data_IF_648511744748
#
_entry.id   IF_648511744748
#
_cell.length_a   1.000
_cell.length_b   1.000
_cell.length_c   1.000
_cell.angle_alpha   90.00
_cell.angle_beta   90.00
_cell.angle_gamma   90.00
#
_symmetry.space_group_name_H-M   'P 1'
#
loop_
_entity.id
_entity.type
_entity.pdbx_description
1 polymer ?
#
# COMPACT_ATOMS: atom_id res chain seq x y z
N UNK A 1 19.18 -13.52 -1.43
CA UNK A 1 17.90 -13.22 -1.50
C UNK A 1 16.80 -13.45 -0.78
N UNK A 2 16.74 -14.65 -0.06
CA UNK A 2 15.38 -14.98 1.15
C UNK A 2 15.81 -13.79 2.60
N UNK A 3 16.90 -13.82 2.83
CA UNK A 3 17.27 -12.61 4.04
C UNK A 3 17.11 -11.27 3.82
N UNK A 4 16.94 -10.88 2.29
CA UNK A 4 16.69 -9.54 1.69
C UNK A 4 15.03 -9.70 1.55
N UNK A 5 14.58 -11.06 1.17
CA UNK A 5 13.06 -10.60 1.62
C UNK A 5 12.31 -10.31 2.85
N UNK A 6 12.88 -11.32 3.89
CA UNK A 6 12.52 -11.09 4.99
C UNK A 6 12.78 -9.77 5.57
N UNK A 7 13.90 -8.86 5.41
CA UNK A 7 13.87 -7.62 5.67
C UNK A 7 13.15 -6.65 5.19
N UNK A 8 12.55 -6.93 4.10
CA UNK A 8 11.61 -6.42 3.86
C UNK A 8 10.37 -6.48 4.02
N UNK A 9 9.65 -7.49 4.29
CA UNK A 9 8.55 -8.35 5.30
C UNK A 9 8.57 -7.74 6.37
N UNK A 10 9.93 -7.27 7.32
CA UNK A 10 9.71 -6.42 8.43
C UNK A 10 9.61 -4.86 7.91
N UNK A 11 9.06 -4.19 7.00
CA UNK A 11 9.15 -3.06 6.64
C UNK A 11 7.52 -3.19 6.44
N UNK A 12 6.76 -3.85 6.43
CA UNK A 12 5.36 -3.84 5.72
C UNK A 12 4.41 -3.08 5.98
N UNK A 13 4.57 -2.71 7.39
CA UNK A 13 3.71 -1.37 7.95
C UNK A 13 3.78 -0.33 7.85
N UNK A 14 5.54 0.19 7.57
CA UNK A 14 5.78 1.80 7.68
C UNK A 14 6.56 2.31 6.34
N UNK A 15 6.49 1.63 4.76
CA UNK A 15 6.66 1.96 3.95
C UNK A 15 6.03 2.87 3.17
N UNK A 16 4.63 2.41 2.92
CA UNK A 16 3.64 2.79 2.39
C UNK A 16 3.84 4.83 1.54
N UNK A 17 3.71 5.47 0.85
CA UNK A 17 3.46 4.40 -0.54
C UNK A 17 4.76 4.04 -1.29
N UNK A 18 5.84 4.10 -0.56
CA UNK A 18 7.12 3.20 -1.24
C UNK A 18 7.41 1.86 -1.11
N UNK A 19 7.50 1.21 -2.12
CA UNK A 19 7.82 0.01 -2.31
C UNK A 19 8.51 -0.75 -0.70
N UNK A 20 8.68 -1.71 -0.58
CA UNK A 20 9.13 -2.43 0.65
C UNK A 20 10.39 -3.25 0.45
N UNK A 21 11.37 -2.56 0.03
CA UNK A 21 12.51 -3.38 -0.39
C UNK A 21 13.59 -3.35 0.72
N UNK A 22 14.40 -4.65 0.84
CA UNK A 22 15.17 -5.28 1.41
C UNK A 22 16.95 -5.36 0.63
N UNK A 23 18.02 -4.87 1.20
CA UNK A 23 19.10 -5.27 0.97
C UNK A 23 20.21 -5.97 1.62
N UNK A 24 21.01 -6.85 1.33
CA UNK A 24 21.68 -7.59 1.59
C UNK A 24 23.12 -7.00 1.10
N UNK A 25 24.31 -6.89 1.56
CA UNK A 25 25.54 -7.00 1.30
C UNK A 25 26.60 -7.90 2.24
N UNK A 26 26.76 -9.13 0.52
CA UNK A 26 27.49 -10.08 1.18
C UNK A 26 28.78 -10.31 0.27
N UNK A 27 29.77 -11.02 0.62
CA UNK A 27 31.20 -11.65 0.26
C UNK A 27 31.34 -12.72 0.82
N UNK A 28 32.06 -13.64 0.04
CA UNK A 28 32.45 -15.39 0.02
C UNK A 28 31.33 -15.62 1.26
N UNK A 29 30.11 -15.79 0.63
CA UNK A 29 28.94 -16.18 1.32
C UNK A 29 28.50 -15.15 2.96
N UNK A 30 29.34 -14.56 3.26
CA UNK A 30 29.56 -13.77 4.73
C UNK A 30 28.50 -12.82 4.60
N UNK A 31 27.46 -12.00 5.48
CA UNK A 31 26.61 -11.38 5.28
C UNK A 31 27.51 -9.77 5.95
N UNK A 32 27.79 -8.77 5.02
CA UNK A 32 29.12 -7.81 5.89
C UNK A 32 27.70 -6.76 6.40
N UNK A 33 27.04 -6.64 6.03
CA UNK A 33 25.40 -5.18 6.39
C UNK A 33 24.03 -5.58 5.35
N UNK A 34 23.21 -4.62 6.19
CA UNK A 34 21.93 -5.27 5.39
C UNK A 34 21.22 -4.25 5.72
N UNK A 35 20.39 -4.14 5.14
CA UNK A 35 18.98 -2.75 5.17
C UNK A 35 17.85 -3.13 5.22
N UNK A 36 17.13 -2.12 5.54
CA UNK A 36 15.26 -2.08 4.57
C UNK A 36 14.93 -0.81 4.80
N UNK A 37 13.67 -0.69 3.62
CA UNK A 37 13.12 0.85 2.89
C UNK A 37 12.62 0.96 4.68
N UNK A 38 12.89 2.74 5.14
CA UNK A 38 12.22 3.22 6.25
C UNK A 38 11.24 3.80 5.88
N UNK A 39 10.88 4.73 6.59
CA UNK A 39 9.01 5.45 6.23
C UNK A 39 9.41 5.85 5.00
N UNK A 40 8.27 6.03 4.51
CA UNK A 40 7.82 7.55 3.06
C UNK A 40 8.47 8.61 3.19
N UNK A 41 9.59 8.72 2.68
CA UNK A 41 11.12 9.92 2.50
C UNK A 41 12.01 9.37 3.22
N UNK A 42 12.14 8.69 3.80
CA UNK A 42 13.30 8.03 4.58
C UNK A 42 14.22 7.41 3.30
N UNK A 43 15.47 6.49 3.63
CA UNK A 43 16.35 5.87 3.60
C UNK A 43 16.01 5.11 2.65
N UNK A 44 16.34 4.55 1.34
CA UNK A 44 16.51 3.51 0.69
C UNK A 44 16.95 2.11 1.14
N UNK A 45 16.63 0.92 1.07
CA UNK A 45 17.35 -0.05 1.78
C UNK A 45 19.00 -0.35 1.51
N UNK A 46 18.93 0.03 0.10
CA UNK A 46 20.95 -0.18 -0.25
C UNK A 46 20.98 0.97 0.60
N UNK A 47 20.59 2.07 0.48
CA UNK A 47 21.62 3.05 1.61
C UNK A 47 21.44 2.58 2.88
N UNK A 48 20.73 2.39 3.54
CA UNK A 48 20.66 1.80 4.91
C UNK A 48 21.73 1.11 5.04
N UNK A 49 21.78 -0.17 4.19
CA UNK A 49 23.03 -1.09 3.97
C UNK A 49 23.80 -0.90 3.88
N UNK A 50 24.46 0.15 3.01
CA UNK A 50 26.01 0.78 3.09
C UNK A 50 26.04 1.60 4.24
N UNK A 51 25.36 2.71 4.65
CA UNK A 51 25.83 3.23 6.01
C UNK A 51 25.71 1.76 7.36
N UNK A 52 24.83 0.68 7.24
CA UNK A 52 25.22 0.07 8.64
C UNK A 52 26.56 -0.71 7.90
N UNK A 53 27.28 -0.76 6.85
CA UNK A 53 28.49 -1.19 7.01
C UNK A 53 29.49 -0.16 7.08
N UNK A 54 29.13 1.10 6.56
CA UNK A 54 30.63 2.27 6.84
C UNK A 54 30.57 2.77 8.72
N UNK A 55 29.28 2.37 9.00
CA UNK A 55 29.21 2.86 10.59
C UNK A 55 30.17 1.43 11.16
N UNK A 56 30.35 0.30 10.92
CA UNK A 56 30.83 -0.45 11.60
C UNK A 56 32.24 -0.85 10.53
N UNK A 57 32.67 0.43 10.29
CA UNK A 57 34.02 0.19 9.45
C UNK A 57 34.55 -1.36 8.17
N UNK A 58 33.35 -1.56 7.77
CA UNK A 58 33.18 -2.64 7.33
C UNK A 58 33.60 -2.16 5.58
N UNK A 59 34.70 -2.56 4.80
CA UNK A 59 34.49 -2.37 3.43
C UNK A 59 33.60 -3.64 2.84
N UNK A 60 33.35 -2.99 1.80
CA UNK A 60 32.00 -3.33 1.41
C UNK A 60 32.70 -3.78 -0.64
N UNK A 61 33.63 -3.29 -0.86
CA UNK A 61 33.96 -3.51 -2.43
C UNK A 61 34.47 -4.91 -2.72
N UNK A 62 34.02 -4.83 -4.71
CA UNK A 62 34.01 -6.19 -4.98
C UNK A 62 32.95 -7.08 -4.05
N UNK A 63 32.08 -6.86 -3.35
CA UNK A 63 31.03 -7.48 -2.60
C UNK A 63 29.85 -7.30 -3.61
N UNK A 64 28.81 -8.45 -3.37
CA UNK A 64 27.76 -8.89 -4.35
C UNK A 64 26.05 -7.90 -3.18
N UNK A 65 25.51 -7.02 -3.63
CA UNK A 65 24.36 -6.99 -3.23
C UNK A 65 23.21 -7.37 -3.92
N UNK A 66 22.46 -8.18 -2.81
CA UNK A 66 20.98 -8.71 -2.99
C UNK A 66 19.88 -8.17 -2.62
N UNK A 67 19.07 -7.55 -3.50
CA UNK A 67 18.28 -6.42 -3.22
C UNK A 67 16.74 -6.81 -4.11
N UNK A 68 15.44 -6.36 -3.30
CA UNK A 68 14.54 -7.07 -3.63
C UNK A 68 13.20 -6.77 -4.65
N UNK A 69 14.35 -5.62 -4.78
CA UNK A 69 14.09 -4.51 -6.32
C UNK A 69 15.18 -3.88 -6.61
N UNK A 70 14.84 -3.48 -8.19
CA UNK A 70 15.86 -2.70 -8.96
C UNK A 70 15.85 -1.57 -8.48
N UNK A 71 17.41 -1.09 -8.27
CA UNK A 71 18.29 0.31 -7.61
C UNK A 71 17.65 1.00 -8.37
N UNK A 72 16.94 2.08 -7.89
CA UNK A 72 16.62 3.70 -7.92
C UNK A 72 17.79 4.01 -9.56
N UNK A 73 17.75 4.78 -10.43
CA UNK A 73 18.28 5.58 -11.40
C UNK A 73 17.99 7.16 -11.36
N UNK A 74 16.99 7.42 -11.01
CA UNK A 74 17.14 8.95 -11.06
C UNK A 74 16.79 9.42 -9.46
N UNK A 75 16.87 10.72 -9.80
CA UNK A 75 17.59 11.96 -9.06
C UNK A 75 15.71 12.06 -8.00
N UNK A 76 15.56 11.62 -7.12
CA UNK A 76 14.36 12.09 -6.12
C UNK A 76 14.69 13.03 -5.02
N UNK A 77 14.46 12.58 -4.47
CA UNK A 77 14.36 13.17 -2.81
C UNK A 77 16.04 13.16 -1.82
N UNK A 78 16.90 11.70 -2.71
CA UNK A 78 17.94 11.68 -2.29
C UNK A 78 18.93 11.46 -3.84
N UNK A 79 19.98 10.90 -3.57
CA UNK A 79 20.68 10.26 -5.23
C UNK A 79 20.16 9.27 -5.37
N UNK A 80 20.20 8.69 -6.67
CA UNK A 80 20.24 7.45 -6.96
C UNK A 80 20.94 6.62 -6.31
N UNK A 81 19.74 5.26 -5.61
CA UNK A 81 20.68 4.24 -4.86
C UNK A 81 21.78 3.08 -5.91
N UNK A 82 21.51 3.18 -7.60
CA UNK A 82 22.24 2.89 -8.58
C UNK A 82 23.65 3.76 -8.26
N UNK A 83 23.93 4.73 -8.34
CA UNK A 83 24.91 5.45 -8.14
C UNK A 83 25.96 5.38 -6.54
N UNK A 84 24.94 5.43 -5.52
CA UNK A 84 25.46 5.10 -4.45
C UNK A 84 26.30 3.54 -4.07
N UNK A 85 25.81 2.76 -4.80
CA UNK A 85 26.16 1.22 -5.21
C UNK A 85 27.85 1.52 -5.71
N UNK A 86 27.81 1.93 -7.11
CA UNK A 86 28.76 2.30 -7.98
C UNK A 86 29.93 2.76 -6.92
N UNK A 87 29.22 3.90 -6.06
CA UNK A 87 30.88 4.87 -5.62
C UNK A 87 31.13 3.77 -4.26
N UNK A 88 30.51 3.32 -3.50
CA UNK A 88 30.72 1.72 -3.08
C UNK A 88 31.55 0.71 -3.42
N UNK A 89 31.82 0.58 -4.74
CA UNK A 89 32.77 -0.29 -5.33
C UNK A 89 32.20 -1.97 -5.51
N UNK A 90 30.68 -1.93 -5.23
CA UNK A 90 29.96 -3.35 -5.22
C UNK A 90 30.67 -4.06 -6.78
N UNK A 91 31.24 -5.39 -6.65
CA UNK A 91 31.35 -6.07 -7.97
C UNK A 91 30.11 -6.86 -8.75
N UNK A 92 29.06 -6.79 -7.91
CA UNK A 92 27.61 -7.46 -8.47
C UNK A 92 26.32 -6.89 -7.75
N UNK A 93 25.37 -6.90 -8.39
CA UNK A 93 23.99 -6.08 -7.96
C UNK A 93 23.26 -7.81 -8.44
N UNK A 94 22.16 -8.15 -7.40
CA UNK A 94 21.52 -9.62 -8.23
C UNK A 94 20.29 -8.95 -7.13
N UNK A 95 18.99 -7.69 -8.21
CA UNK A 95 17.96 -7.53 -7.80
C UNK A 95 16.89 -9.00 -8.36
N UNK A 96 15.87 -8.94 -7.01
CA UNK A 96 14.81 -9.83 -7.65
C UNK A 96 13.43 -9.45 -8.66
N UNK A 97 13.08 -8.28 -8.81
CA UNK A 97 12.88 -7.90 -9.63
C UNK A 97 12.98 -6.75 -10.36
N UNK A 98 12.56 -6.09 -12.53
CA UNK A 98 12.45 -4.78 -12.33
C UNK A 98 11.58 -3.71 -11.88
N UNK A 99 12.11 -2.70 -11.80
CA UNK A 99 10.81 -1.87 -10.87
C UNK A 99 9.96 -1.40 -11.82
N UNK A 100 8.87 -1.17 -11.80
CA UNK A 100 7.85 -1.39 -13.30
C UNK A 100 7.88 0.37 -13.29
N UNK A 101 8.23 1.28 -12.50
CA UNK A 101 8.36 2.57 -12.78
C UNK A 101 8.93 2.71 -14.33
N UNK A 102 7.91 3.84 -14.59
CA UNK A 102 8.80 4.11 -16.25
C UNK A 102 9.92 5.03 -16.32
N UNK A 103 10.30 5.58 -14.84
CA UNK A 103 11.65 6.50 -14.31
C UNK A 103 12.72 5.49 -14.13
N UNK A 104 12.52 4.22 -14.08
CA UNK A 104 13.71 3.40 -13.63
C UNK A 104 13.57 2.69 -14.23
N UNK A 105 12.37 1.55 -14.91
CA UNK A 105 12.40 0.59 -15.89
C UNK A 105 13.63 -0.10 -16.22
N UNK A 106 14.18 -0.67 -16.04
CA UNK A 106 15.84 -1.06 -16.64
C UNK A 106 16.91 -0.59 -16.20
N UNK A 107 16.75 1.41 -15.67
CA UNK A 107 17.94 2.15 -15.97
C UNK A 107 18.44 1.99 -14.82
N UNK A 108 18.23 1.09 -13.36
CA UNK A 108 19.14 1.47 -12.57
C UNK A 108 20.12 -0.07 -12.67
N UNK A 109 19.96 -1.28 -13.25
CA UNK A 109 20.77 -2.36 -13.37
C UNK A 109 21.08 -1.52 -15.04
N UNK A 110 20.99 -0.58 -15.72
CA UNK A 110 21.77 -0.60 -17.07
C UNK A 110 22.69 0.29 -16.81
N UNK A 111 22.49 1.47 -15.82
CA UNK A 111 23.97 2.22 -14.90
C UNK A 111 25.00 1.80 -14.15
N UNK A 112 24.40 0.35 -13.72
CA UNK A 112 25.16 -0.25 -12.72
C UNK A 112 26.28 -1.33 -13.95
N UNK A 113 25.21 -1.80 -14.73
CA UNK A 113 26.48 -2.62 -15.73
C UNK A 113 27.48 -1.92 -16.70
N UNK A 114 27.22 -0.32 -16.81
CA UNK A 114 27.52 0.57 -17.52
C UNK A 114 28.76 1.23 -17.21
N UNK A 115 28.86 0.89 -15.42
CA UNK A 115 29.79 1.21 -14.29
C UNK A 115 30.73 0.53 -13.67
N UNK A 116 30.61 -0.89 -15.04
CA UNK A 116 31.18 -2.28 -14.59
C UNK A 116 30.71 -3.32 -13.80
N UNK A 117 30.19 -2.95 -13.33
CA UNK A 117 29.12 -4.14 -12.25
C UNK A 117 28.54 -4.97 -12.63
N UNK A 118 28.19 -5.97 -12.58
CA UNK A 118 27.61 -7.19 -12.86
C UNK A 118 26.26 -7.15 -12.33
N UNK A 119 25.57 -7.56 -13.21
CA UNK A 119 23.65 -7.53 -12.73
C UNK A 119 23.13 -8.59 -13.22
N UNK A 120 22.59 -9.34 -12.43
CA UNK A 120 21.41 -10.17 -12.55
C UNK A 120 20.04 -9.83 -11.97
N UNK A 121 18.96 -10.45 -12.45
CA UNK A 121 17.91 -10.14 -12.11
C UNK A 121 16.64 -11.73 -12.27
N UNK A 122 16.18 -11.34 -10.95
CA UNK A 122 15.03 -12.37 -11.69
C UNK A 122 14.95 -13.30 -10.19
N UNK A 123 15.75 -13.57 -9.73
CA UNK A 123 16.17 -14.18 -8.43
C UNK A 123 15.18 -13.86 -7.44
N UNK A 124 13.93 -14.90 -6.81
CA UNK A 124 12.50 -15.27 -6.38
C UNK A 124 11.77 -13.53 -6.49
N UNK A 125 11.71 -13.71 -7.83
CA UNK A 125 10.55 -12.88 -7.90
C UNK A 125 9.25 -12.79 -8.06
N UNK A 126 8.87 -13.93 -7.73
CA UNK A 126 7.48 -13.92 -7.58
C UNK A 126 7.19 -13.42 -6.37
N UNK A 127 8.24 -13.49 -5.02
CA UNK A 127 8.29 -13.63 -3.83
C UNK A 127 8.21 -11.94 -3.61
N UNK A 128 9.55 -11.42 -4.39
CA UNK A 128 9.15 -9.70 -4.30
C UNK A 128 7.72 -8.99 -4.56
N UNK A 129 7.47 -9.60 -5.68
CA UNK A 129 6.25 -9.15 -6.23
C UNK A 129 5.08 -9.36 -5.09
N UNK A 130 5.38 -10.24 -4.91
CA UNK A 130 4.12 -10.45 -3.40
C UNK A 130 3.79 -9.71 -2.61
N UNK A 131 5.13 -9.52 -2.10
CA UNK A 131 5.25 -8.05 -0.72
C UNK A 131 5.26 -6.82 -1.50
N UNK A 132 4.98 -6.79 -2.65
CA UNK A 132 4.62 -5.33 -3.27
C UNK A 132 3.48 -5.18 -3.94
N UNK A 133 2.37 -5.87 -4.20
CA UNK A 133 1.34 -6.32 -5.22
C UNK A 133 0.47 -4.88 -5.22
N UNK A 134 0.85 -4.16 -4.58
CA UNK A 134 -0.11 -3.16 -4.55
C UNK A 134 0.55 -2.27 -5.27
N UNK A 135 2.20 -1.84 -5.10
CA UNK A 135 3.26 -1.26 -5.98
C UNK A 135 3.16 -1.46 -7.19
N UNK A 136 3.33 -2.78 -7.89
CA UNK A 136 3.29 -2.90 -9.53
C UNK A 136 1.91 -2.96 -9.94
N UNK A 137 0.44 -3.77 -8.93
CA UNK A 137 -0.82 -3.26 -9.25
C UNK A 137 -1.04 -1.34 -10.15
N UNK A 138 -0.56 -0.92 -8.95
CA UNK A 138 -0.45 0.72 -9.26
C UNK A 138 -0.15 1.13 -10.54
N UNK A 139 1.46 0.87 -10.67
CA UNK A 139 2.47 1.50 -11.94
C UNK A 139 1.69 0.45 -13.09
N UNK A 140 1.72 -0.65 -12.72
CA UNK A 140 1.61 -1.61 -14.55
C UNK A 140 -0.72 -1.51 -14.39
N UNK A 141 -0.75 -0.83 -13.52
CA UNK A 141 -2.93 -1.35 -14.23
C UNK A 141 -3.35 0.30 -13.96
N UNK A 142 -2.39 1.00 -12.90
CA UNK A 142 -3.36 2.21 -12.97
C UNK A 142 -3.97 2.24 -11.95
N UNK A 143 -4.24 1.27 -11.14
CA UNK A 143 -5.47 0.41 -9.92
C UNK A 143 -4.31 0.42 -8.67
N UNK A 144 -4.77 0.65 -7.28
CA UNK A 144 -4.76 -0.59 -6.53
C UNK A 144 -4.88 -1.98 -6.63
N UNK A 145 -4.13 -2.66 -5.74
CA UNK A 145 -4.35 -4.38 -5.19
C UNK A 145 -5.37 -4.10 -4.27
N UNK A 146 -7.14 -4.19 -4.77
CA UNK A 146 -7.93 -4.55 -4.18
C UNK A 146 -8.40 -5.69 -3.08
N UNK A 147 -7.89 -5.81 -1.76
CA UNK A 147 -8.29 -7.15 -1.00
C UNK A 147 -9.80 -6.79 -0.60
N UNK A 148 -10.45 -8.13 -0.71
CA UNK A 148 -11.72 -7.74 -0.43
C UNK A 148 -11.53 -9.35 1.22
N UNK A 149 -11.99 -8.27 1.88
CA UNK A 149 -12.53 -8.97 3.08
C UNK A 149 -14.12 -9.30 3.53
N UNK A 150 -14.30 -10.91 3.46
CA UNK A 150 -15.28 -11.28 3.94
C UNK A 150 -15.59 -11.67 5.18
N UNK A 151 -16.76 -11.57 6.12
CA UNK A 151 -16.73 -12.31 7.32
C UNK A 151 -18.50 -12.69 7.19
N UNK A 152 -18.12 -14.51 6.74
CA UNK A 152 -18.92 -15.30 6.42
C UNK A 152 -19.78 -16.62 7.05
N UNK A 153 -20.36 -17.32 7.55
CA UNK A 153 -20.50 -18.44 8.01
C UNK A 153 -19.76 -19.50 6.52
N UNK A 154 -19.90 -20.98 6.83
CA UNK A 154 -19.59 -21.65 6.22
C UNK A 154 -20.44 -21.81 4.68
N UNK A 155 -22.12 -21.74 4.95
CA UNK A 155 -22.83 -21.31 3.87
C UNK A 155 -22.66 -19.96 3.67
N UNK A 156 -21.83 -19.31 3.65
CA UNK A 156 -21.89 -18.12 3.03
C UNK A 156 -22.38 -16.87 3.48
N UNK A 157 -23.25 -16.84 4.64
CA UNK A 157 -24.17 -15.98 4.90
C UNK A 157 -23.43 -14.72 5.58
N UNK A 158 -23.64 -13.67 5.73
CA UNK A 158 -22.44 -12.26 6.08
C UNK A 158 -23.27 -11.48 6.85
N UNK A 159 -25.11 -11.98 7.32
CA UNK A 159 -26.09 -11.58 8.62
C UNK A 159 -26.93 -12.40 8.55
N UNK A 160 -27.83 -12.20 9.92
CA UNK A 160 -29.14 -13.27 9.72
C UNK A 160 -30.17 -12.45 9.25
N UNK A 161 -31.90 -13.12 9.06
CA UNK A 161 -32.51 -12.22 8.56
C UNK A 161 -33.28 -11.14 9.38
N UNK A 162 -32.75 -10.90 10.41
CA UNK A 162 -32.98 -9.72 10.99
C UNK A 162 -31.83 -9.11 11.27
N UNK A 163 -30.99 -8.96 10.78
CA UNK A 163 -29.82 -7.89 10.31
C UNK A 163 -28.81 -8.08 10.95
N UNK A 164 -29.15 -9.44 12.17
CA UNK A 164 -27.73 -9.38 13.57
C UNK A 164 -26.32 -10.20 12.31
N UNK A 165 -25.19 -9.51 12.31
CA UNK A 165 -24.14 -9.78 11.61
C UNK A 165 -22.86 -9.95 12.54
N UNK A 166 -22.90 -9.96 13.77
CA UNK A 166 -22.06 -9.62 15.63
C UNK A 166 -22.43 -10.96 16.18
N UNK A 167 -21.11 -11.74 16.27
CA UNK A 167 -20.12 -11.78 15.73
C UNK A 167 -20.13 -13.17 14.68
N UNK A 168 -19.59 -13.16 13.63
CA UNK A 168 -19.46 -14.37 12.86
C UNK A 168 -18.20 -15.14 12.92
N UNK A 169 -17.18 -14.36 13.31
CA UNK A 169 -15.86 -14.83 13.03
C UNK A 169 -15.48 -14.83 15.02
N UNK A 170 -14.44 -15.33 14.85
CA UNK A 170 -13.82 -15.46 16.34
C UNK A 170 -12.79 -14.55 16.59
N UNK A 171 -12.15 -14.30 17.56
CA UNK A 171 -11.20 -12.96 18.56
C UNK A 171 -10.31 -13.45 17.41
N UNK A 172 -9.79 -14.85 17.01
CA UNK A 172 -8.00 -14.42 16.23
C UNK A 172 -8.14 -13.65 14.90
N UNK A 173 -9.21 -14.19 14.20
CA UNK A 173 -9.67 -13.71 12.95
C UNK A 173 -10.21 -12.37 13.02
N UNK A 174 -10.57 -11.78 14.02
CA UNK A 174 -11.11 -10.47 13.86
C UNK A 174 -9.45 -9.29 14.26
N UNK A 175 -8.74 -10.48 14.87
CA UNK A 175 -7.21 -9.68 14.90
C UNK A 175 -6.15 -9.68 14.04
N UNK A 176 -6.78 -10.78 13.62
CA UNK A 176 -6.05 -11.09 12.27
C UNK A 176 -6.12 -9.70 10.75
N UNK A 177 -7.36 -9.27 11.16
CA UNK A 177 -7.91 -7.93 10.44
C UNK A 177 -7.14 -6.45 10.27
N UNK A 178 -6.97 -6.37 12.22
CA UNK A 178 -5.97 -5.57 12.22
C UNK A 178 -4.71 -5.53 11.41
N UNK A 179 -3.80 -6.68 11.08
CA UNK A 179 -2.54 -6.66 10.45
C UNK A 179 -3.19 -6.62 8.99
N UNK A 180 -3.72 -6.65 8.10
CA UNK A 180 -4.23 -6.55 6.61
C UNK A 180 -4.81 -4.90 6.56
N UNK A 181 -5.15 -4.35 8.11
CA UNK A 181 -5.23 -2.70 7.45
C UNK A 181 -4.71 -2.02 8.17
N UNK A 182 -2.92 -2.83 8.91
CA UNK A 182 -1.72 -2.18 9.13
C UNK A 182 -1.11 -1.94 7.77
N UNK A 183 -1.09 -3.20 7.04
CA UNK A 183 -0.31 -3.51 5.88
C UNK A 183 -1.10 -2.40 4.81
N UNK A 184 -2.17 -2.32 4.51
CA UNK A 184 -2.64 -1.42 3.30
C UNK A 184 -3.14 -0.18 3.62
N UNK A 185 -2.39 0.55 2.33
CA UNK A 185 -2.48 1.86 2.45
C UNK A 185 -3.62 2.85 2.89
N UNK A 186 -5.17 1.83 2.45
CA UNK A 186 -6.48 2.76 2.85
C UNK A 186 -7.13 1.52 2.76
N UNK A 187 -8.87 1.33 3.51
CA UNK A 187 -9.36 0.71 4.26
C UNK A 187 -10.68 1.45 3.65
N UNK A 188 -11.43 1.10 2.84
CA UNK A 188 -12.46 0.88 1.98
C UNK A 188 -13.81 0.30 2.63
N UNK A 189 -14.80 0.78 3.01
CA UNK A 189 -15.94 0.77 3.27
C UNK A 189 -17.26 1.70 2.83
N UNK A 190 -18.51 0.85 2.38
CA UNK A 190 -19.71 1.53 2.32
C UNK A 190 -20.24 2.62 3.34
N UNK A 191 -21.00 3.15 2.66
CA UNK A 191 -21.95 4.09 3.77
C UNK A 191 -22.97 2.85 4.37
N UNK A 192 -23.45 1.99 3.78
CA UNK A 192 -24.44 0.75 4.35
C UNK A 192 -23.80 0.48 5.78
N UNK A 193 -22.19 0.07 5.63
CA UNK A 193 -21.66 -0.53 6.85
C UNK A 193 -21.87 0.89 8.04
N UNK A 194 -21.38 1.90 7.61
CA UNK A 194 -20.81 3.10 8.62
C UNK A 194 -22.38 3.02 9.43
N UNK A 195 -23.58 2.98 8.53
CA UNK A 195 -24.88 3.64 9.20
C UNK A 195 -25.09 2.29 10.24
N UNK A 196 -24.81 0.93 10.12
CA UNK A 196 -25.70 -0.22 10.70
C UNK A 196 -24.60 -0.89 11.56
N UNK A 197 -23.14 -0.38 11.22
CA UNK A 197 -22.13 -1.29 12.82
C UNK A 197 -21.36 0.01 13.13
N UNK A 198 -21.43 1.41 12.88
CA UNK A 198 -20.81 2.44 13.00
C UNK A 198 -18.94 2.02 13.69
N UNK A 199 -17.93 1.57 12.68
CA UNK A 199 -16.89 0.83 12.56
C UNK A 199 -15.93 2.35 12.63
N UNK A 200 -14.95 1.68 13.75
CA UNK A 200 -13.59 2.64 13.79
C UNK A 200 -12.76 2.55 12.43
N UNK A 201 -12.61 1.57 11.81
CA UNK A 201 -11.90 1.34 10.71
C UNK A 201 -10.26 1.36 11.24
N UNK A 202 -9.93 1.41 12.32
CA UNK A 202 -8.53 1.94 12.56
C UNK A 202 -7.95 0.64 12.92
N UNK A 203 -6.60 0.59 12.97
CA UNK A 203 -5.74 -0.74 13.71
C UNK A 203 -5.17 -0.11 15.00
N UNK A 204 -5.70 -1.00 16.15
CA UNK A 204 -5.63 -1.42 17.57
C UNK A 204 -4.93 -2.60 17.69
N UNK A 205 -4.64 -3.54 17.62
CA UNK A 205 -3.94 -4.63 18.01
C UNK A 205 -2.75 -5.26 17.17
N UNK A 206 -2.24 -4.11 16.22
CA UNK A 206 -0.66 -4.26 15.82
C UNK A 206 0.29 -2.93 16.18
N UNK A 207 1.34 -3.41 16.99
CA UNK A 207 2.46 -1.93 16.68
C UNK A 207 2.26 -1.67 15.32
N UNK A 208 2.32 -0.33 15.14
CA UNK A 208 2.35 -0.02 13.34
C UNK A 208 2.52 1.50 13.94
N UNK A 209 3.23 2.26 13.22
CA UNK A 209 3.36 4.12 12.84
C UNK A 209 2.46 5.03 12.08
N UNK A 210 1.73 3.81 11.90
CA UNK A 210 0.57 5.01 10.96
C UNK A 210 -0.68 4.32 11.00
N UNK A 211 -1.38 5.00 10.75
CA UNK A 211 -3.15 4.79 10.41
C UNK A 211 -3.55 4.56 9.05
N UNK A 212 -4.12 3.66 7.86
CA UNK A 212 -4.23 3.73 6.87
C UNK A 212 -5.18 4.73 6.24
N UNK A 213 -5.43 5.32 5.34
CA UNK A 213 -6.28 6.52 5.02
C UNK A 213 -7.75 5.91 4.90
N UNK A 214 -8.94 5.76 5.44
CA UNK A 214 -9.91 5.31 5.68
C UNK A 214 -10.99 5.86 4.28
N UNK A 215 -11.49 5.37 3.42
CA UNK A 215 -11.98 5.68 2.31
C UNK A 215 -13.65 5.13 2.56
N UNK A 216 -14.49 5.63 2.14
CA UNK A 216 -16.10 5.72 2.27
C UNK A 216 -16.57 6.19 1.35
N UNK A 217 -17.29 4.77 0.91
CA UNK A 217 -17.88 5.15 -0.59
C UNK A 217 -19.09 5.52 -0.37
N UNK A 218 -19.80 6.64 -0.30
CA UNK A 218 -20.76 7.37 0.11
C UNK A 218 -21.69 8.30 -1.03
N UNK A 219 -22.29 7.63 -2.23
CA UNK A 219 -22.53 8.50 -3.61
C UNK A 219 -23.33 10.20 -3.42
N UNK A 220 -24.00 9.61 -1.81
CA UNK A 220 -24.73 11.17 -1.85
C UNK A 220 -24.38 12.03 0.33
N UNK A 221 -23.33 11.82 0.21
CA UNK A 221 -22.78 12.28 1.40
C UNK A 221 -23.62 12.05 2.32
N UNK A 222 -24.13 11.19 2.89
CA UNK A 222 -24.75 11.04 3.98
C UNK A 222 -23.93 10.39 5.35
N UNK A 223 -23.06 10.56 5.38
CA UNK A 223 -22.01 10.46 6.67
C UNK A 223 -22.20 11.39 7.37
N UNK A 224 -22.88 10.78 8.98
CA UNK A 224 -22.81 11.83 10.27
C UNK A 224 -21.87 12.34 10.28
N UNK A 225 -21.65 13.18 11.13
CA UNK A 225 -20.91 13.92 11.05
C UNK A 225 -20.20 13.57 13.05
N UNK A 226 -20.98 12.55 13.10
CA UNK A 226 -20.74 11.86 14.71
C UNK A 226 -20.49 10.48 14.44
N UNK A 227 -20.27 9.82 13.13
CA UNK A 227 -20.08 8.61 12.85
C UNK A 227 -18.32 8.62 13.78
N UNK A 228 -18.45 7.22 14.47
CA UNK A 228 -17.35 7.21 15.16
C UNK A 228 -15.83 6.61 14.54
N UNK A 229 -15.37 6.19 12.83
CA UNK A 229 -14.33 6.63 12.12
C UNK A 229 -13.86 7.40 11.92
N UNK A 230 -14.91 8.80 12.25
CA UNK A 230 -14.28 10.24 12.62
C UNK A 230 -13.81 10.32 13.81
N UNK A 231 -14.12 10.09 15.02
CA UNK A 231 -13.31 10.16 16.40
C UNK A 231 -12.48 10.26 16.93
N UNK A 232 -11.33 9.01 16.42
CA UNK A 232 -10.14 9.01 16.21
C UNK A 232 -9.17 9.66 15.23
N UNK A 233 -9.77 10.37 13.71
CA UNK A 233 -9.11 10.31 12.33
C UNK A 233 -8.16 11.78 12.53
N UNK A 234 -6.88 12.23 12.05
CA UNK A 234 -6.42 13.20 12.21
C UNK A 234 -7.11 13.43 10.59
N UNK A 235 -7.10 15.02 10.49
CA UNK A 235 -7.30 15.94 9.64
C UNK A 235 -6.70 15.09 8.03
N UNK A 236 -7.33 15.13 6.70
CA UNK A 236 -7.24 14.02 6.05
C UNK A 236 -6.99 12.50 5.82
N UNK A 237 -7.59 11.61 7.22
CA UNK A 237 -7.18 10.78 7.45
C UNK A 237 -8.64 9.75 6.65
N UNK A 238 -9.93 10.62 6.75
CA UNK A 238 -10.59 9.99 6.00
C UNK A 238 -11.12 11.05 4.84
N UNK A 239 -11.57 10.06 4.00
CA UNK A 239 -11.64 10.61 2.26
C UNK A 239 -13.43 9.78 1.87
N UNK A 240 -14.51 10.79 1.71
CA UNK A 240 -15.75 10.12 1.23
C UNK A 240 -15.94 10.69 -0.04
N UNK A 241 -15.82 9.56 -0.79
CA UNK A 241 -16.30 9.49 -2.52
C UNK A 241 -18.04 9.13 -2.69
N UNK A 242 -17.81 10.57 -3.27
CA UNK A 242 -19.54 11.01 -3.89
C UNK A 242 -19.48 10.91 -5.70
N UNK A 243 -21.02 11.41 -5.79
CA UNK A 243 -21.43 11.32 -7.18
C UNK A 243 -22.01 12.82 -7.52
N UNK A 244 -22.20 13.03 -6.22
CA UNK A 244 -23.10 14.77 -6.34
C UNK A 244 -22.44 16.10 -7.38
N UNK A 245 -22.96 16.41 -7.31
CA UNK A 245 -22.70 17.97 -8.09
C UNK A 245 -21.90 18.58 -7.18
N UNK A 246 -21.40 19.70 -8.04
CA UNK A 246 -20.48 20.76 -6.91
C UNK A 246 -21.78 21.19 -6.19
N UNK A 247 -22.58 22.08 -6.40
CA UNK A 247 -23.50 22.70 -5.32
C UNK A 247 -24.22 22.31 -4.26
N UNK A 248 -24.37 20.63 -4.58
CA UNK A 248 -24.89 19.74 -3.83
C UNK A 248 -23.95 18.71 -2.75
N UNK A 249 -22.64 18.52 -3.47
CA UNK A 249 -21.52 18.09 -2.22
C UNK A 249 -21.26 19.48 -1.29
N UNK A 250 -20.89 20.91 -2.04
CA UNK A 250 -20.79 21.80 -0.75
C UNK A 250 -21.93 22.24 0.14
N UNK A 251 -22.59 22.16 -0.16
CA UNK A 251 -24.07 22.09 0.81
C UNK A 251 -24.04 20.73 2.01
N UNK A 252 -24.14 19.24 1.58
CA UNK A 252 -24.32 17.96 2.41
C UNK A 252 -22.84 18.21 2.94
N UNK A 253 -21.66 18.39 1.99
CA UNK A 253 -20.16 18.29 2.52
C UNK A 253 -19.60 19.05 3.62
N UNK A 254 -20.22 20.52 3.79
CA UNK A 254 -19.63 21.80 4.89
C UNK A 254 -19.35 20.91 6.48
N UNK A 255 -20.27 20.21 7.06
CA UNK A 255 -19.54 19.52 8.35
C UNK A 255 -18.73 19.21 8.18
N UNK A 256 -18.72 18.00 7.26
CA UNK A 256 -17.37 16.95 7.38
C UNK A 256 -16.20 17.46 6.62
N UNK A 257 -16.14 18.71 5.94
CA UNK A 257 -15.14 19.72 6.14
C UNK A 257 -14.64 19.83 7.09
N UNK A 258 -15.05 20.57 8.06
CA UNK A 258 -14.68 21.31 9.14
C UNK A 258 -13.97 20.30 10.05
N UNK A 259 -14.52 19.33 10.09
CA UNK A 259 -14.32 17.87 10.46
C UNK A 259 -12.59 17.44 9.80
N UNK A 260 -11.97 18.19 8.85
CA UNK A 260 -10.71 17.92 8.14
C UNK A 260 -11.30 16.45 6.77
N UNK A 261 -12.26 15.91 7.13
CA UNK A 261 -12.85 14.80 5.65
C UNK A 261 -12.52 15.19 4.58
N UNK A 262 -11.48 14.54 4.02
CA UNK A 262 -11.72 15.03 2.45
C UNK A 262 -12.96 14.74 1.42
N UNK A 263 -13.45 15.21 0.32
CA UNK A 263 -14.33 14.76 -0.20
C UNK A 263 -13.51 14.77 -1.60
N UNK A 264 -14.02 13.64 -2.34
CA UNK A 264 -13.53 13.48 -3.63
C UNK A 264 -14.77 12.84 -4.51
N UNK A 265 -15.04 14.22 -5.19
CA UNK A 265 -16.30 14.21 -6.72
C UNK A 265 -15.55 12.89 -7.63
N UNK A 266 -16.47 11.84 -7.40
CA UNK A 266 -16.00 10.54 -8.47
C UNK A 266 -17.27 10.43 -9.60
N UNK A 267 -17.55 10.41 -10.62
CA UNK A 267 -18.39 10.37 -11.62
C UNK A 267 -19.60 8.77 -11.28
N UNK A 268 -20.58 9.26 -11.91
CA UNK A 268 -21.64 8.37 -11.84
C UNK A 268 -20.99 7.04 -12.39
N UNK A 269 -21.36 6.17 -11.89
CA UNK A 269 -21.58 4.42 -12.78
C UNK A 269 -22.68 4.78 -14.09
N UNK A 270 -21.35 4.33 -14.83
CA UNK A 270 -22.63 4.50 -16.52
C UNK A 270 -23.65 3.96 -16.14
N UNK A 271 -23.70 2.42 -15.77
CA UNK A 271 -25.20 1.38 -15.58
C UNK A 271 -25.98 2.10 -13.88
N UNK A 272 -25.45 2.45 -13.31
CA UNK A 272 -26.31 3.11 -12.00
C UNK A 272 -26.06 4.52 -12.12
N UNK A 273 -27.30 5.67 -12.32
CA UNK A 273 -27.28 7.10 -11.82
C UNK A 273 -26.90 7.27 -10.55
N UNK A 274 -26.50 8.27 -10.36
CA UNK A 274 -26.41 8.55 -8.59
C UNK A 274 -26.07 7.63 -8.10
N UNK A 275 -24.69 6.71 -8.52
CA UNK A 275 -23.28 5.81 -8.11
C UNK A 275 -22.09 6.21 -8.48
N UNK A 276 -21.80 5.99 -7.06
CA UNK A 276 -19.75 6.29 -7.62
C UNK A 276 -19.56 5.31 -8.92
N UNK A 277 -18.78 5.61 -9.97
CA UNK A 277 -18.25 4.80 -10.48
C UNK A 277 -17.11 4.19 -9.81
N UNK A 278 -16.56 2.79 -9.12
CA UNK A 278 -15.67 2.33 -9.31
C UNK A 278 -14.61 1.95 -9.53
N UNK A 279 -14.38 1.95 -11.21
CA UNK A 279 -13.20 2.28 -11.69
C UNK A 279 -12.76 3.24 -11.81
N UNK A 280 -13.70 4.73 -11.73
CA UNK A 280 -12.99 5.77 -11.80
C UNK A 280 -12.23 5.89 -10.56
N UNK A 281 -13.53 5.85 -9.36
CA UNK A 281 -13.05 5.77 -7.57
C UNK A 281 -11.58 5.04 -7.74
N UNK A 282 -10.93 3.72 -8.32
CA UNK A 282 -9.76 3.53 -7.93
C UNK A 282 -8.57 4.07 -8.87
N UNK A 283 -9.48 4.45 -10.34
CA UNK A 283 -7.66 5.29 -10.81
C UNK A 283 -7.35 6.44 -10.01
N UNK A 284 -9.15 7.29 -9.69
CA UNK A 284 -8.37 8.64 -8.39
C UNK A 284 -7.37 7.98 -7.05
N UNK A 285 -7.78 6.87 -6.68
CA UNK A 285 -7.28 6.00 -5.55
C UNK A 285 -5.47 5.89 -5.84
N UNK A 286 -5.17 5.91 -6.71
CA UNK A 286 -4.00 5.21 -7.28
C UNK A 286 -3.25 6.48 -8.01
N UNK A 287 -3.68 7.58 -8.57
CA UNK A 287 -3.13 8.74 -8.78
C UNK A 287 -2.96 9.13 -7.37
N UNK A 288 -3.45 9.56 -6.52
CA UNK A 288 -3.18 9.63 -4.91
C UNK A 288 -2.24 8.63 -3.90
N UNK A 289 -1.39 7.79 -4.98
CA UNK A 289 -0.45 6.77 -4.24
C UNK A 289 -0.71 5.37 -3.71
N UNK A 290 -2.29 5.25 -3.35
CA UNK A 290 -2.53 4.15 -2.93
C UNK A 290 -2.41 2.70 -3.55
N UNK A 291 -1.70 2.41 -2.84
CA UNK A 291 -1.22 0.97 -3.90
C UNK A 291 -2.05 -0.31 -3.62
N UNK A 292 -2.51 -0.27 -2.27
CA UNK A 292 -3.06 -1.51 -1.46
C UNK A 292 -4.11 -1.20 -0.78
N UNK A 293 -4.92 -1.53 -0.93
CA UNK A 293 -6.58 -0.94 -0.52
C UNK A 293 -7.40 -2.07 0.37
N UNK A 294 -7.44 -2.15 1.13
CA UNK A 294 -8.32 -3.31 2.30
C UNK A 294 -9.75 -3.28 2.20
N UNK A 295 -10.81 -3.85 1.50
CA UNK A 295 -12.25 -3.60 1.58
C UNK A 295 -12.72 -4.38 2.63
N UNK A 296 -13.87 -3.74 3.45
CA UNK A 296 -14.25 -4.24 4.90
C UNK A 296 -15.94 -3.40 4.59
N UNK A 297 -16.59 -4.25 3.88
CA UNK A 297 -17.72 -3.64 3.65
C UNK A 297 -19.43 -4.89 3.84
N UNK A 298 -20.48 -4.04 3.32
CA UNK A 298 -21.66 -5.13 3.51
C UNK A 298 -21.61 -5.82 2.29
N UNK A 299 -22.60 -6.82 1.84
CA UNK A 299 -22.71 -7.43 0.85
C UNK A 299 -23.22 -6.38 -0.62
N UNK A 300 -23.53 -5.52 -0.14
CA UNK A 300 -24.14 -4.42 -1.58
C UNK A 300 -22.84 -4.12 -2.22
N UNK A 301 -22.21 -3.38 -1.37
CA UNK A 301 -20.83 -2.74 -2.01
C UNK A 301 -19.71 -4.35 -2.34
N UNK A 302 -19.44 -4.99 -1.85
CA UNK A 302 -18.74 -5.73 -2.26
C UNK A 302 -19.02 -6.87 -3.11
N UNK A 303 -20.88 -7.06 -3.60
CA UNK A 303 -21.28 -7.70 -4.56
C UNK A 303 -20.42 -6.40 -6.10
N UNK A 304 -20.94 -5.45 -5.94
CA UNK A 304 -20.64 -4.19 -6.84
C UNK A 304 -19.15 -4.47 -7.47
N UNK A 305 -18.33 -4.07 -6.36
CA UNK A 305 -16.81 -4.44 -6.74
C UNK A 305 -16.31 -5.42 -7.28
N UNK A 306 -16.69 -6.85 -7.07
CA UNK A 306 -17.04 -7.84 -7.96
C UNK A 306 -17.40 -7.97 -9.31
N UNK A 307 -18.57 -7.42 -9.01
CA UNK A 307 -18.91 -7.61 -10.67
C UNK A 307 -18.31 -5.93 -11.45
N UNK A 308 -17.93 -5.33 -10.86
CA UNK A 308 -16.80 -4.19 -11.29
C UNK A 308 -15.38 -4.76 -11.92
N UNK A 309 -15.04 -5.68 -11.22
CA UNK A 309 -14.07 -6.48 -11.68
C UNK A 309 -12.66 -5.99 -10.97
N UNK A 310 -12.91 -5.08 -9.73
CA UNK A 310 -11.81 -4.12 -9.52
C UNK A 310 -11.20 -4.82 -8.63
N UNK A 311 -11.86 -6.20 -7.63
CA UNK A 311 -10.76 -6.67 -6.68
C UNK A 311 -10.18 -7.79 -7.17
#
# INVERSE_FOLDING_TARGET
MRRALALAEGALYRTSPNPRVGCVLARDGQVLAEGATEHAGGRHAEIVALDAARSRGVDVRGATAYVTLEPCSHHGRTPPCADALVAAGLGRVVAATRDPNPLVDGGGLARLRDAGVRCDCGLLENEARELNLGFFSRLERGRPWLRLKVASSLDGITALPNGASQWITGPAARADVHHWRARACAVLTGIGTVRDDDPQLDVRHVATPRQPLRVVVDSRLELSPRARLLGRARPGEVLVAHALDEREAESRGAALRELGVQLLAVPCAPDKPGKVDLHALMHELAARQIGELHAEAGARLNASLLGAGVV
#
